data_IF_647446258575
#
_entry.id   IF_647446258575
#
_cell.length_a   1.000
_cell.length_b   1.000
_cell.length_c   1.000
_cell.angle_alpha   90.00
_cell.angle_beta   90.00
_cell.angle_gamma   90.00
#
_symmetry.space_group_name_H-M   'P 1'
#
loop_
_entity.id
_entity.type
_entity.pdbx_description
1 polymer ?
#
# COMPACT_ATOMS: atom_id res chain seq x y z
N UNK A 1 -14.59 -17.10 1.27
CA UNK A 1 -14.07 -16.59 1.39
C UNK A 1 -14.28 -15.49 2.87
N UNK A 2 -13.35 -15.43 4.00
CA UNK A 2 -14.20 -14.41 5.16
C UNK A 2 -13.81 -13.15 4.65
N UNK A 3 -15.07 -12.70 5.15
CA UNK A 3 -15.51 -11.09 4.96
C UNK A 3 -14.09 -10.24 5.18
N UNK A 4 -12.69 -10.47 5.76
CA UNK A 4 -11.75 -10.10 6.31
C UNK A 4 -10.87 -9.85 5.42
N UNK A 5 -10.79 -10.63 4.30
CA UNK A 5 -9.67 -10.92 2.61
C UNK A 5 -10.71 -9.78 2.24
N UNK A 6 -12.22 -9.99 1.95
CA UNK A 6 -12.10 -8.83 1.04
C UNK A 6 -12.08 -6.94 1.09
N UNK A 7 -12.00 -6.87 2.39
CA UNK A 7 -11.00 -6.01 3.11
C UNK A 7 -9.91 -5.59 3.02
N UNK A 8 -8.94 -6.61 3.22
CA UNK A 8 -7.77 -6.44 2.87
C UNK A 8 -7.32 -5.90 1.49
N UNK A 9 -8.17 -6.87 0.48
CA UNK A 9 -8.07 -6.76 -0.88
C UNK A 9 -8.72 -4.69 -1.02
N UNK A 10 -9.19 -4.01 -0.74
CA UNK A 10 -9.79 -3.53 -0.96
C UNK A 10 -9.11 -2.25 -0.15
N UNK A 11 -8.57 -2.58 0.70
CA UNK A 11 -7.45 -1.49 1.44
C UNK A 11 -5.87 -1.75 0.90
N UNK A 12 -5.64 -2.90 -0.10
CA UNK A 12 -4.45 -2.69 -0.93
C UNK A 12 -5.24 -2.28 -2.51
N UNK A 13 -6.14 -2.10 -2.90
CA UNK A 13 -6.22 -1.50 -4.18
C UNK A 13 -6.56 -0.07 -4.01
N UNK A 14 -7.22 0.30 -2.87
CA UNK A 14 -7.34 2.08 -2.30
C UNK A 14 -5.44 2.39 -2.16
N UNK A 15 -5.52 2.01 -1.36
CA UNK A 15 -3.83 2.31 -1.21
C UNK A 15 -2.57 2.57 -2.40
N UNK A 16 -3.20 1.06 -3.52
CA UNK A 16 -2.00 1.12 -4.55
C UNK A 16 -2.35 2.17 -5.34
N UNK A 17 -3.67 3.04 -5.62
CA UNK A 17 -4.01 3.94 -6.22
C UNK A 17 -3.50 5.12 -5.56
N UNK A 18 -3.70 5.81 -4.41
CA UNK A 18 -2.88 6.62 -3.32
C UNK A 18 -1.44 6.46 -3.65
N UNK A 19 -0.29 5.88 -3.95
CA UNK A 19 0.67 5.10 -3.70
C UNK A 19 0.90 5.69 -5.07
N UNK A 20 0.92 5.19 -6.12
CA UNK A 20 0.50 5.36 -7.67
C UNK A 20 0.47 6.96 -7.75
N UNK A 21 -0.57 7.89 -7.97
CA UNK A 21 -1.06 8.84 -7.61
C UNK A 21 0.52 9.78 -6.89
N UNK A 22 0.32 9.89 -5.76
CA UNK A 22 1.08 10.68 -4.94
C UNK A 22 2.72 10.42 -5.17
N UNK A 23 3.12 8.71 -5.64
CA UNK A 23 4.70 8.77 -5.56
C UNK A 23 4.87 9.22 -7.07
N UNK A 24 4.08 9.41 -8.43
CA UNK A 24 4.71 9.93 -9.74
C UNK A 24 4.50 11.24 -9.26
N UNK A 25 3.42 11.93 -8.39
CA UNK A 25 3.57 13.41 -8.31
C UNK A 25 5.27 14.02 -7.14
N UNK A 26 5.37 12.86 -6.68
CA UNK A 26 6.80 13.09 -5.62
C UNK A 26 7.86 12.94 -6.47
N UNK A 27 7.94 11.65 -7.53
CA UNK A 27 8.65 11.48 -8.48
C UNK A 27 9.11 12.93 -9.54
N UNK A 28 8.29 13.48 -9.50
CA UNK A 28 8.38 14.68 -10.24
C UNK A 28 8.96 16.13 -9.91
N UNK A 29 8.51 16.42 -8.72
CA UNK A 29 9.00 16.63 -7.88
C UNK A 29 10.40 17.41 -7.20
N UNK A 30 10.91 18.65 -7.31
CA UNK A 30 12.21 18.55 -6.68
C UNK A 30 12.18 18.99 -5.67
N UNK A 31 11.65 20.02 -5.08
CA UNK A 31 11.46 20.64 -3.78
C UNK A 31 10.17 20.36 -3.70
N UNK A 32 9.46 20.44 -1.92
CA UNK A 32 8.53 21.02 -1.51
C UNK A 32 8.42 22.65 -1.42
N UNK A 33 7.93 23.10 -2.10
CA UNK A 33 7.56 24.74 -2.47
C UNK A 33 6.18 24.48 -1.82
N UNK A 34 4.77 23.86 -2.17
CA UNK A 34 3.44 24.23 -1.46
C UNK A 34 2.72 23.32 -0.61
N UNK A 35 1.75 24.04 -0.15
CA UNK A 35 0.66 23.15 0.71
C UNK A 35 0.52 22.06 -0.14
N UNK A 36 0.40 21.61 -1.32
CA UNK A 36 -0.77 21.16 -2.26
C UNK A 36 0.57 19.38 -2.15
N UNK A 37 1.98 20.02 -2.26
CA UNK A 37 3.30 19.23 -2.40
C UNK A 37 3.19 18.39 -1.19
N UNK A 38 3.20 19.18 0.34
CA UNK A 38 3.09 18.70 1.35
C UNK A 38 2.30 17.95 1.05
N UNK A 39 0.86 18.17 1.68
CA UNK A 39 -0.44 17.46 1.21
C UNK A 39 -0.14 15.82 0.40
N UNK A 40 0.58 16.05 -0.71
CA UNK A 40 0.48 14.94 -1.85
C UNK A 40 1.26 13.77 -0.90
N UNK A 41 3.32 14.30 -0.67
CA UNK A 41 3.97 13.58 1.15
C UNK A 41 2.65 13.24 1.86
N UNK A 42 2.10 13.78 2.22
CA UNK A 42 1.34 13.31 3.19
C UNK A 42 0.12 11.86 2.61
N UNK A 43 -0.31 11.90 1.53
CA UNK A 43 -0.94 10.88 1.28
C UNK A 43 -0.24 9.80 0.63
N UNK A 44 0.78 10.38 0.50
CA UNK A 44 1.78 9.32 0.21
C UNK A 44 2.19 8.28 1.03
N UNK A 45 2.35 8.68 2.59
CA UNK A 45 3.33 7.84 3.70
C UNK A 45 1.48 7.14 4.24
N UNK A 46 0.22 7.88 4.39
CA UNK A 46 -1.00 7.53 5.00
C UNK A 46 -0.65 6.21 3.80
N UNK A 47 -1.17 6.37 2.67
CA UNK A 47 -1.05 4.87 1.73
C UNK A 47 0.17 4.09 1.84
N UNK A 48 1.61 4.26 1.84
CA UNK A 48 2.21 3.43 2.19
C UNK A 48 2.49 2.27 3.47
N UNK A 49 1.70 3.13 4.33
CA UNK A 49 1.68 1.81 5.79
C UNK A 49 1.16 1.08 5.13
N UNK A 50 -0.50 1.12 5.27
CA UNK A 50 -1.44 0.26 5.05
C UNK A 50 -1.07 -0.45 3.83
N UNK A 51 -0.62 -0.32 2.67
CA UNK A 51 -0.25 -1.37 1.73
C UNK A 51 0.57 -2.28 1.77
N UNK A 52 1.71 -1.63 2.73
CA UNK A 52 2.90 -2.07 3.01
C UNK A 52 2.42 -3.24 4.09
N UNK A 53 1.91 -3.11 5.38
CA UNK A 53 1.32 -4.02 6.15
C UNK A 53 0.42 -4.98 5.96
N UNK A 54 -0.46 -4.44 4.98
CA UNK A 54 -1.49 -5.84 4.36
C UNK A 54 -1.04 -6.62 3.83
N UNK A 55 0.09 -6.01 2.44
CA UNK A 55 0.92 -6.86 1.77
C UNK A 55 1.48 -7.95 2.41
N UNK A 56 2.45 -7.52 3.58
CA UNK A 56 3.14 -8.14 4.10
C UNK A 56 2.62 -9.40 4.76
N UNK A 57 1.45 -8.99 5.02
CA UNK A 57 0.39 -9.85 6.53
C UNK A 57 0.34 -11.07 5.31
N UNK A 58 -0.42 -10.74 3.68
CA UNK A 58 -1.03 -11.53 2.74
C UNK A 58 0.56 -12.31 2.56
N UNK A 59 1.45 -12.00 1.92
CA UNK A 59 2.86 -12.41 1.96
C UNK A 59 3.60 -13.50 2.66
N UNK A 60 2.75 -13.06 4.33
CA UNK A 60 3.29 -14.24 5.28
C UNK A 60 2.01 -15.42 4.87
N UNK A 61 1.03 -14.94 4.95
CA UNK A 61 -0.13 -16.64 4.43
C UNK A 61 0.27 -17.12 3.18
N UNK A 62 0.35 -16.76 2.34
CA UNK A 62 1.21 -17.45 0.80
C UNK A 62 2.19 -18.02 1.56
N UNK A 63 3.26 -17.70 2.04
CA UNK A 63 4.04 -18.49 2.39
C UNK A 63 4.31 -19.34 3.59
N UNK A 64 3.35 -19.47 4.72
CA UNK A 64 2.57 -20.41 5.36
C UNK A 64 2.22 -21.35 4.91
N UNK A 65 1.05 -21.04 3.85
CA UNK A 65 0.56 -21.99 3.05
C UNK A 65 1.57 -23.03 2.01
N UNK A 66 2.04 -21.98 0.99
CA UNK A 66 3.17 -22.89 0.17
C UNK A 66 3.95 -23.90 1.03
N UNK A 67 4.36 -23.73 2.71
CA UNK A 67 5.41 -24.39 3.38
C UNK A 67 4.49 -25.60 3.60
N UNK A 68 3.54 -25.59 3.89
CA UNK A 68 2.26 -26.47 4.65
C UNK A 68 1.98 -27.20 3.16
N UNK A 69 2.07 -26.82 2.17
CA UNK A 69 2.08 -27.26 0.81
C UNK A 69 3.39 -28.40 0.54
N UNK A 70 4.68 -27.68 0.60
CA UNK A 70 5.38 -28.32 0.48
C UNK A 70 5.90 -29.60 1.36
N UNK A 71 5.82 -29.86 2.98
CA UNK A 71 6.11 -30.63 3.58
C UNK A 71 4.81 -30.98 4.05
#
# INVERSE_FOLDING_TARGET
>A
MKTIEIKQVAIILISSIGLYTSGNYMLKMSYIETLLDALNVFIFFISFFPFMFVTFALLLKIFKTVYKFAH
#
